data_IF_921017588608
#
_entry.id   IF_921017588608
#
_cell.length_a   1.000
_cell.length_b   1.000
_cell.length_c   1.000
_cell.angle_alpha   90.00
_cell.angle_beta   90.00
_cell.angle_gamma   90.00
#
_symmetry.space_group_name_H-M   'P 1'
#
loop_
_entity.id
_entity.type
_entity.pdbx_description
1 polymer ?
#
# COMPACT_ATOMS: atom_id res chain seq x y z
N UNK A 1 17.59 -11.84 -1.19
CA UNK A 1 18.16 -10.37 -0.37
C UNK A 1 17.02 -9.67 -0.31
N UNK A 2 17.18 -8.61 0.15
CA UNK A 2 16.16 -7.50 0.53
C UNK A 2 17.30 -6.12 0.15
N UNK A 3 16.21 -5.08 -0.25
CA UNK A 3 17.02 -3.78 -0.12
C UNK A 3 16.33 -2.19 0.40
N UNK A 4 17.21 -1.94 0.85
CA UNK A 4 16.38 -0.74 1.36
C UNK A 4 16.13 0.30 0.55
N UNK A 5 14.91 1.05 0.56
CA UNK A 5 13.94 2.19 -0.13
C UNK A 5 13.87 2.99 0.48
N UNK A 6 13.72 4.42 0.56
CA UNK A 6 12.87 5.70 1.45
C UNK A 6 12.14 6.50 0.35
N UNK A 7 10.92 6.49 0.90
CA UNK A 7 10.42 8.13 0.64
C UNK A 7 10.93 9.22 0.73
N UNK A 8 11.83 9.97 -0.34
CA UNK A 8 12.74 11.04 0.34
C UNK A 8 12.56 12.09 1.18
N UNK A 9 11.24 12.16 0.84
CA UNK A 9 10.67 13.70 1.36
C UNK A 9 10.01 13.90 2.18
N UNK A 10 10.00 12.44 2.80
CA UNK A 10 9.46 12.23 4.16
C UNK A 10 10.20 11.18 5.25
N UNK A 11 11.14 10.51 4.32
CA UNK A 11 12.12 10.20 5.55
C UNK A 11 11.56 8.97 5.82
N UNK A 12 10.75 8.31 5.17
CA UNK A 12 10.44 6.77 5.50
C UNK A 12 11.05 5.42 4.79
N UNK A 13 12.06 4.89 5.44
CA UNK A 13 12.62 3.66 5.12
C UNK A 13 11.66 2.09 4.83
N UNK A 14 11.61 1.57 4.59
CA UNK A 14 11.65 -0.09 4.39
C UNK A 14 12.43 -0.78 3.59
N UNK A 15 11.96 -1.91 4.09
CA UNK A 15 12.97 -3.22 3.26
C UNK A 15 12.23 -3.89 2.52
N UNK A 16 12.56 -4.14 0.96
CA UNK A 16 11.69 -4.47 0.14
C UNK A 16 12.26 -5.74 -0.49
N UNK A 17 11.67 -7.10 -0.43
CA UNK A 17 12.02 -8.49 -0.78
C UNK A 17 12.84 -8.14 -2.43
N UNK A 18 13.93 -9.05 -3.00
CA UNK A 18 14.67 -8.73 -4.01
C UNK A 18 13.45 -8.52 -5.21
N UNK A 19 13.26 -7.64 -5.98
CA UNK A 19 12.22 -7.65 -7.11
C UNK A 19 12.63 -6.82 -7.96
N UNK A 20 12.50 -7.01 -9.26
CA UNK A 20 12.99 -6.51 -10.39
C UNK A 20 12.34 -5.02 -11.34
N UNK A 21 11.24 -4.78 -10.67
CA UNK A 21 11.15 -3.43 -10.98
C UNK A 21 10.65 -2.66 -9.70
N UNK A 22 11.04 -1.53 -9.65
CA UNK A 22 10.54 -0.89 -8.77
C UNK A 22 10.74 0.69 -9.19
N UNK A 23 10.07 1.36 -9.16
CA UNK A 23 10.05 3.06 -9.45
C UNK A 23 9.61 3.79 -8.25
N UNK A 24 10.59 5.09 -8.15
CA UNK A 24 10.53 5.62 -7.00
C UNK A 24 10.44 6.89 -7.04
N UNK A 25 9.48 7.88 -6.54
CA UNK A 25 9.01 9.28 -6.89
C UNK A 25 9.32 9.68 -5.03
N UNK A 26 9.33 11.04 -4.95
CA UNK A 26 9.54 11.68 -3.66
C UNK A 26 8.69 11.32 -3.01
N UNK A 27 7.52 11.18 -3.23
CA UNK A 27 6.42 10.69 -1.98
C UNK A 27 5.88 9.11 -1.89
N UNK A 28 6.70 8.60 -3.53
CA UNK A 28 6.21 7.12 -3.53
C UNK A 28 7.23 6.00 -3.33
N UNK A 29 6.52 4.81 -3.90
CA UNK A 29 7.27 3.79 -4.20
C UNK A 29 6.35 2.95 -4.71
N UNK A 30 6.58 2.29 -6.12
CA UNK A 30 5.95 1.49 -6.64
C UNK A 30 6.56 0.50 -6.56
N UNK A 31 6.26 -1.37 -6.75
CA UNK A 31 6.81 -2.19 -7.15
C UNK A 31 5.59 -2.66 -7.99
N UNK A 32 5.67 -2.01 -9.34
CA UNK A 32 4.53 -2.83 -10.30
C UNK A 32 5.03 -3.99 -11.17
N UNK A 33 3.90 -5.08 -11.49
CA UNK A 33 4.33 -6.21 -12.38
C UNK A 33 2.55 -6.38 -13.29
N UNK A 34 2.67 -7.35 -13.94
CA UNK A 34 1.59 -7.42 -14.99
C UNK A 34 -0.01 -7.16 -14.22
N UNK A 35 0.17 -8.42 -13.26
CA UNK A 35 -0.99 -8.44 -12.74
C UNK A 35 -1.30 -8.18 -10.85
N UNK A 36 0.05 -7.19 -10.65
CA UNK A 36 0.03 -6.94 -9.10
C UNK A 36 0.80 -5.67 -9.03
N UNK A 37 0.60 -5.24 -8.06
CA UNK A 37 1.24 -3.79 -7.73
C UNK A 37 1.91 -4.21 -6.03
N UNK A 38 2.52 -3.43 -5.21
CA UNK A 38 2.65 -2.89 -3.63
C UNK A 38 3.34 -1.26 -4.13
N UNK A 39 2.04 -0.35 -3.17
CA UNK A 39 2.85 0.97 -2.97
C UNK A 39 2.87 1.17 -1.72
N UNK A 40 3.84 2.16 -1.52
CA UNK A 40 4.23 3.04 -0.35
C UNK A 40 3.85 4.17 -0.39
N UNK A 41 2.83 5.04 -0.22
CA UNK A 41 2.32 6.35 -0.64
C UNK A 41 2.57 7.44 0.50
N UNK A 42 3.16 8.37 0.27
CA UNK A 42 3.05 9.47 1.52
C UNK A 42 2.21 11.01 0.95
N UNK A 43 0.56 10.52 1.72
CA UNK A 43 0.06 12.02 1.63
C UNK A 43 0.51 12.91 1.76
N UNK A 44 1.61 14.02 1.35
CA UNK A 44 1.84 15.09 2.60
C UNK A 44 1.35 16.20 2.13
N UNK A 45 0.46 16.31 1.43
CA UNK A 45 -0.16 17.66 1.57
C UNK A 45 -1.79 16.91 2.84
N UNK A 46 -1.48 16.47 2.96
CA UNK A 46 -2.73 16.32 4.37
C UNK A 46 -2.50 15.97 5.78
N UNK A 47 -3.38 15.67 6.54
CA UNK A 47 -3.04 15.87 7.63
C UNK A 47 -3.79 14.80 8.17
N UNK A 48 -3.30 13.60 9.38
CA UNK A 48 -4.02 12.42 10.00
C UNK A 48 -3.85 12.24 11.33
N UNK A 49 -4.65 12.05 12.27
CA UNK A 49 -4.33 11.91 13.81
C UNK A 49 -4.01 10.69 14.30
N UNK A 50 -4.99 9.69 13.53
CA UNK A 50 -5.27 8.18 13.52
C UNK A 50 -4.79 7.47 12.81
N UNK A 51 -3.94 6.13 12.61
CA UNK A 51 -3.74 5.27 11.71
C UNK A 51 -4.64 5.01 10.57
N UNK A 52 -6.23 4.54 11.19
CA UNK A 52 -7.47 4.72 10.54
C UNK A 52 -7.26 5.47 9.87
N UNK A 53 -7.36 6.86 10.51
CA UNK A 53 -7.89 8.27 9.27
C UNK A 53 -6.75 8.36 8.31
N UNK A 54 -5.72 8.15 8.62
CA UNK A 54 -4.30 7.93 7.13
C UNK A 54 -5.01 7.22 6.16
N UNK A 55 -5.15 5.91 6.41
CA UNK A 55 -6.13 4.69 5.34
C UNK A 55 -7.47 5.47 4.37
N UNK A 56 -8.25 6.42 5.06
CA UNK A 56 -9.07 6.97 4.39
C UNK A 56 -8.60 8.10 3.70
N UNK A 57 -7.43 8.28 3.87
CA UNK A 57 -6.98 10.22 3.54
C UNK A 57 -6.34 9.50 2.41
N UNK A 58 -5.19 8.32 2.42
CA UNK A 58 -4.39 7.74 1.45
C UNK A 58 -5.33 7.02 0.29
N UNK A 59 -6.25 5.97 0.93
CA UNK A 59 -7.05 5.69 -0.21
C UNK A 59 -8.02 6.41 -1.01
N UNK A 60 -8.38 7.42 -0.57
CA UNK A 60 -9.18 8.91 -1.36
C UNK A 60 -8.39 9.25 -2.35
N UNK A 61 -7.35 9.31 -2.29
CA UNK A 61 -6.38 9.62 -3.33
C UNK A 61 -5.80 8.58 -4.21
N UNK A 62 -5.55 7.50 -4.20
CA UNK A 62 -5.49 6.69 -5.01
C UNK A 62 -6.66 6.31 -5.53
N UNK A 63 -7.77 6.26 -4.96
CA UNK A 63 -8.56 6.10 -5.94
C UNK A 63 -9.10 7.16 -7.34
N UNK A 64 -8.79 8.57 -6.82
CA UNK A 64 -8.70 9.47 -7.43
C UNK A 64 -7.61 9.64 -8.64
N UNK A 65 -6.43 9.20 -8.14
CA UNK A 65 -5.15 9.07 -8.68
C UNK A 65 -5.53 8.03 -10.15
N UNK A 66 -6.76 7.10 -9.76
CA UNK A 66 -6.80 5.62 -10.64
C UNK A 66 -7.72 5.71 -11.57
N UNK A 67 -9.06 7.10 -11.16
CA UNK A 67 -9.58 6.90 -11.61
C UNK A 67 -9.99 7.18 -13.49
N UNK A 68 -8.90 7.80 -14.01
CA UNK A 68 -8.51 8.48 -15.67
C UNK A 68 -7.98 6.78 -16.23
N UNK A 69 -7.26 5.65 -15.28
CA UNK A 69 -7.02 4.54 -16.11
C UNK A 69 -8.10 3.76 -16.28
N UNK A 70 -7.74 2.41 -17.34
CA UNK A 70 -9.14 2.14 -17.92
C UNK A 70 -9.51 0.73 -16.50
N UNK A 71 -8.27 0.38 -15.61
CA UNK A 71 -8.86 -0.16 -14.45
C UNK A 71 -8.91 0.24 -13.35
N UNK A 72 -9.24 1.72 -13.53
CA UNK A 72 -9.56 2.51 -12.13
C UNK A 72 -10.11 1.70 -11.01
N UNK A 73 -10.04 1.80 -9.54
CA UNK A 73 -10.69 1.54 -8.36
C UNK A 73 -11.51 2.56 -8.27
N UNK A 74 -12.54 1.15 -7.76
CA UNK A 74 -13.95 1.79 -7.05
C UNK A 74 -13.88 2.11 -6.01
N UNK A 75 -13.27 0.76 -5.17
CA UNK A 75 -13.41 1.04 -3.19
C UNK A 75 -12.77 -0.16 -3.17
N UNK A 76 -13.16 -0.58 -1.58
CA UNK A 76 -12.16 -1.42 -1.01
C UNK A 76 -12.99 -2.03 -0.33
N UNK A 77 -12.86 -3.29 0.15
CA UNK A 77 -14.32 -4.09 0.94
C UNK A 77 -12.88 -4.55 2.00
N UNK A 78 -12.94 -4.29 3.23
CA UNK A 78 -12.15 -4.80 4.49
C UNK A 78 -12.68 -5.60 4.82
N UNK A 79 -11.98 -6.94 4.90
CA UNK A 79 -12.65 -8.16 5.48
C UNK A 79 -11.45 -8.59 7.00
N UNK A 80 -10.70 -8.39 7.04
CA UNK A 80 -9.93 -8.34 8.34
C UNK A 80 -9.23 -7.43 8.59
N UNK A 81 -8.99 -6.79 10.18
CA UNK A 81 -8.03 -5.21 10.31
C UNK A 81 -8.13 -5.71 12.05
N UNK A 82 -6.45 -5.17 12.23
CA UNK A 82 -6.36 -4.86 13.33
C UNK A 82 -5.29 -3.55 13.97
N UNK A 83 -5.42 -2.89 14.33
CA UNK A 83 -4.76 -1.86 14.92
C UNK A 83 -3.60 -2.68 15.90
N UNK A 84 -2.41 -2.30 15.83
CA UNK A 84 -0.87 -1.89 16.05
C UNK A 84 0.07 -1.47 16.52
N UNK A 85 0.96 -1.85 16.92
CA UNK A 85 2.60 -0.90 17.07
C UNK A 85 3.37 -1.79 16.65
N UNK A 86 4.30 -1.73 15.31
CA UNK A 86 5.57 -2.07 14.56
C UNK A 86 6.53 -1.13 14.81
N UNK A 87 7.70 -1.48 15.57
CA UNK A 87 9.35 -0.30 15.16
C UNK A 87 8.88 1.29 16.13
N UNK A 88 7.61 1.26 16.70
CA UNK A 88 7.35 2.35 17.62
C UNK A 88 6.77 3.04 16.89
N UNK A 89 6.21 2.70 15.74
CA UNK A 89 4.90 2.99 14.79
C UNK A 89 3.33 2.96 15.12
N UNK A 90 2.51 3.12 15.32
CA UNK A 90 1.13 3.07 15.61
C UNK A 90 0.81 2.62 14.04
N UNK A 91 0.25 1.85 13.54
CA UNK A 91 -0.47 0.69 12.54
C UNK A 91 -2.00 0.33 12.60
N UNK A 92 -2.60 1.00 11.32
CA UNK A 92 -4.04 -0.15 10.93
C UNK A 92 -3.46 -1.37 9.98
N UNK A 93 -3.76 -2.55 10.00
CA UNK A 93 -3.41 -3.52 9.40
C UNK A 93 -4.40 -3.96 9.11
N UNK A 94 -5.00 -4.07 7.54
CA UNK A 94 -6.31 -4.32 7.14
C UNK A 94 -5.68 -5.72 5.79
N UNK A 95 -6.89 -6.69 5.55
CA UNK A 95 -6.72 -7.26 4.06
C UNK A 95 -8.13 -7.62 3.91
N UNK A 96 -8.45 -7.83 2.64
CA UNK A 96 -9.51 -7.29 2.15
C UNK A 96 -9.55 -7.53 0.32
N UNK A 97 -10.37 -6.73 -0.72
CA UNK A 97 -10.57 -6.50 -1.42
C UNK A 97 -10.60 -5.36 -2.13
N UNK A 98 -10.11 -5.22 -3.50
CA UNK A 98 -10.28 -3.91 -3.79
C UNK A 98 -11.01 -4.02 -5.25
N UNK A 99 -12.13 -3.59 -5.53
CA UNK A 99 -13.06 -3.18 -6.47
C UNK A 99 -12.79 -2.37 -7.70
N UNK A 100 -12.23 -3.07 -8.88
CA UNK A 100 -11.31 -2.29 -9.91
C UNK A 100 -12.59 -2.78 -11.00
N UNK A 101 -12.85 -1.77 -11.94
CA UNK A 101 -13.22 -1.99 -13.51
C UNK A 101 -14.04 -0.94 -13.35
N UNK A 102 -14.37 -0.43 -14.74
CA UNK A 102 -15.29 0.84 -15.46
C UNK A 102 -16.38 0.19 -16.15
N UNK A 103 -16.41 -0.57 -16.99
CA UNK A 103 -17.17 -1.36 -17.47
C UNK A 103 -17.40 -2.41 -17.21
N UNK A 104 -16.57 -3.26 -16.95
CA UNK A 104 -16.36 -4.46 -16.95
C UNK A 104 -15.31 -4.87 -15.01
N UNK A 105 -16.39 -5.23 -13.60
CA UNK A 105 -16.27 -4.82 -12.89
C UNK A 105 -16.17 -6.26 -12.24
N UNK A 106 -14.40 -6.07 -11.00
CA UNK A 106 -14.21 -7.61 -10.56
C UNK A 106 -13.57 -6.89 -9.49
N UNK A 107 -13.18 -8.23 -8.19
CA UNK A 107 -12.61 -7.69 -6.95
C UNK A 107 -11.43 -8.23 -7.38
N UNK A 108 -10.28 -7.89 -6.57
CA UNK A 108 -9.09 -7.96 -6.47
C UNK A 108 -8.68 -8.19 -4.78
N UNK A 109 -7.23 -8.93 -4.36
CA UNK A 109 -6.57 -8.84 -3.27
C UNK A 109 -6.58 -8.28 -3.08
N UNK A 110 -6.33 -7.87 -2.01
CA UNK A 110 -5.56 -6.45 -0.90
C UNK A 110 -5.31 -6.57 0.27
N UNK A 111 -3.96 -5.98 0.77
CA UNK A 111 -3.20 -5.93 2.22
C UNK A 111 -2.09 -4.98 2.16
N UNK A 112 -3.03 -3.94 3.46
CA UNK A 112 -1.83 -3.00 3.42
C UNK A 112 -1.64 -2.78 4.72
N UNK A 113 -0.86 -1.66 4.96
CA UNK A 113 -0.94 -0.70 6.64
C UNK A 113 -0.85 0.39 6.45
N UNK A 114 -1.53 1.09 7.62
CA UNK A 114 -2.29 2.69 7.34
C UNK A 114 -1.07 3.31 8.92
N UNK A 115 -0.66 4.42 8.53
CA UNK A 115 0.16 4.76 10.07
C UNK A 115 0.31 6.85 9.33
N UNK A 116 0.73 7.01 10.42
CA UNK A 116 1.16 8.31 10.56
C UNK A 116 2.73 8.78 10.83
N UNK A 117 3.27 9.33 9.99
CA UNK A 117 4.34 9.97 10.76
C UNK A 117 4.05 11.73 10.34
N UNK A 118 4.69 11.94 11.26
CA UNK A 118 5.25 13.88 11.49
C UNK A 118 3.75 14.40 11.61
N UNK A 119 2.56 13.55 11.52
CA UNK A 119 1.13 14.03 10.98
C UNK A 119 0.76 13.91 9.71
N UNK A 120 1.81 13.16 9.16
CA UNK A 120 1.28 13.23 8.06
C UNK A 120 0.61 11.42 7.52
N UNK A 121 -0.33 11.45 6.48
CA UNK A 121 -0.65 10.05 6.51
C UNK A 121 0.33 9.28 5.84
N UNK A 122 0.40 8.50 5.74
CA UNK A 122 0.96 7.16 4.99
C UNK A 122 0.49 6.06 4.50
N UNK A 123 0.62 5.36 3.67
CA UNK A 123 0.02 3.71 3.25
C UNK A 123 0.78 2.67 2.24
N UNK A 124 0.95 1.66 2.74
CA UNK A 124 1.78 0.43 2.37
C UNK A 124 0.23 -0.08 1.58
N UNK A 125 -0.04 -0.43 0.59
CA UNK A 125 -0.67 -1.10 0.03
C UNK A 125 -0.45 -2.31 -1.37
N UNK A 126 -1.00 -3.47 -0.90
CA UNK A 126 -0.28 -4.50 -2.03
C UNK A 126 -1.85 -5.04 -2.79
N UNK A 127 -1.79 -5.37 -3.75
CA UNK A 127 -3.30 -5.67 -4.66
C UNK A 127 -2.91 -6.48 -5.84
N UNK A 128 -3.64 -8.29 -5.76
CA UNK A 128 -3.36 -8.67 -7.18
C UNK A 128 -4.81 -8.01 -7.81
N UNK A 129 -4.58 -8.20 -9.26
CA UNK A 129 -5.45 -7.18 -10.31
C UNK A 129 -5.51 -8.53 -11.17
N UNK A 130 -5.38 -9.73 -10.72
CA UNK A 130 -5.72 -10.84 -11.76
C UNK A 130 -6.95 -11.25 -11.11
N UNK A 131 -7.16 -11.24 -12.28
CA UNK A 131 -9.15 -12.21 -12.25
C UNK A 131 -9.50 -13.84 -11.22
N UNK A 132 -8.22 -13.65 -12.03
CA UNK A 132 -8.11 -15.62 -11.34
C UNK A 132 -7.83 -15.56 -9.88
N UNK A 133 -7.54 -14.48 -9.49
CA UNK A 133 -7.02 -14.83 -8.05
C UNK A 133 -6.08 -15.75 -7.14
N UNK A 134 -5.03 -16.06 -8.37
CA UNK A 134 -3.92 -17.15 -8.48
C UNK A 134 -3.27 -16.70 -6.46
N UNK A 135 -3.90 -18.04 -5.77
CA UNK A 135 -2.69 -17.80 -4.76
C UNK A 135 -1.35 -17.40 -4.39
N UNK A 136 -0.70 -18.12 -5.44
CA UNK A 136 0.80 -18.40 -5.64
C UNK A 136 0.95 -16.69 -5.55
N UNK A 137 0.62 -15.93 -6.50
CA UNK A 137 0.15 -14.11 -6.90
C UNK A 137 0.26 -13.60 -5.11
N UNK A 138 -1.43 -14.06 -4.93
CA UNK A 138 -1.75 -13.52 -3.52
C UNK A 138 -0.48 -13.75 -2.21
N UNK A 139 -0.05 -14.82 -2.13
CA UNK A 139 0.84 -15.38 -1.48
C UNK A 139 2.51 -14.03 -1.16
N UNK A 140 2.58 -13.86 -2.58
CA UNK A 140 3.78 -12.82 -3.13
C UNK A 140 3.73 -11.94 -2.54
N UNK A 141 2.44 -10.97 -2.67
CA UNK A 141 2.06 -9.70 -2.47
C UNK A 141 1.83 -9.69 -0.80
N UNK A 142 1.05 -10.56 -0.27
CA UNK A 142 1.30 -11.16 0.61
C UNK A 142 2.75 -10.78 1.94
N UNK A 143 3.41 -11.15 1.32
CA UNK A 143 4.96 -11.29 1.68
C UNK A 143 5.51 -10.19 1.77
N UNK A 144 5.24 -9.28 0.86
CA UNK A 144 6.32 -8.28 0.46
C UNK A 144 5.21 -7.06 1.34
N UNK A 145 3.99 -7.07 1.42
CA UNK A 145 3.29 -6.23 2.29
C UNK A 145 3.80 -6.38 3.77
N UNK A 146 4.06 -7.85 4.27
CA UNK A 146 4.24 -7.96 5.54
C UNK A 146 5.74 -7.60 5.79
N UNK A 147 6.58 -7.60 4.57
CA UNK A 147 8.27 -7.30 5.12
C UNK A 147 8.30 -5.13 5.29
N UNK A 148 7.47 -4.94 4.20
CA UNK A 148 7.59 -3.51 4.44
C UNK A 148 6.88 -3.29 5.23
N UNK A 149 5.92 -3.64 5.84
CA UNK A 149 5.13 -3.70 7.19
C UNK A 149 6.36 -3.30 8.18
N UNK A 150 6.78 -4.68 8.45
CA UNK A 150 7.52 -4.97 9.41
C UNK A 150 8.83 -4.20 9.81
N UNK A 151 9.47 -3.49 8.82
CA UNK A 151 10.28 -2.94 8.11
C UNK A 151 10.18 -1.94 8.10
N UNK A 152 8.92 -0.85 8.34
CA UNK A 152 9.01 1.06 8.43
C UNK A 152 9.54 1.47 9.28
N UNK A 153 10.63 2.17 9.10
CA UNK A 153 11.34 3.28 10.09
C UNK A 153 11.63 4.69 9.52
N UNK A 154 12.07 5.59 10.62
CA UNK A 154 12.26 7.21 10.00
C UNK A 154 13.59 7.09 10.04
N UNK A 155 14.63 6.12 10.01
CA UNK A 155 15.96 5.64 10.31
C UNK A 155 16.28 4.73 9.24
N UNK A 156 17.61 5.28 8.27
CA UNK A 156 18.38 3.84 7.89
C UNK A 156 18.49 2.43 8.62
#
# INVERSE_FOLDING_TARGET
>A
MTRTYNVPLQKIYVDVPNYQEIEQAYTELFIIHDSRYVSLTSAFDDVASTPKEAHKVTFKKLIQNMQNYEGGINGINITKDEETTINGIDMYLFEGTINYGTDTKFDGYAKGCAFVLDGIPCEIVGSVIDKSQSQALINEISNIVDEMTQTVRSEE
#
